data_IF_521817373192
#
_entry.id   IF_521817373192
#
_cell.length_a   1.000
_cell.length_b   1.000
_cell.length_c   1.000
_cell.angle_alpha   90.00
_cell.angle_beta   90.00
_cell.angle_gamma   90.00
#
_symmetry.space_group_name_H-M   'P 1'
#
loop_
_entity.id
_entity.type
_entity.pdbx_description
1 polymer ?
#
# COMPACT_ATOMS: atom_id res chain seq x y z
N UNK A 1 -4.02 2.53 19.98
CA UNK A 1 -3.54 2.77 19.03
C UNK A 1 -2.68 3.90 18.58
N UNK A 2 -1.41 3.40 19.00
CA UNK A 2 -0.36 4.34 18.73
C UNK A 2 0.28 4.22 17.02
N UNK A 3 0.02 5.53 16.67
CA UNK A 3 0.40 5.09 15.02
C UNK A 3 1.60 5.03 14.66
N UNK A 4 1.55 4.12 13.75
CA UNK A 4 3.52 4.08 12.98
C UNK A 4 4.03 5.33 12.80
N UNK A 5 3.52 6.41 12.32
CA UNK A 5 3.87 7.38 11.75
C UNK A 5 4.32 8.18 12.60
N UNK A 6 3.83 8.46 14.17
CA UNK A 6 3.83 8.69 15.23
C UNK A 6 5.86 8.43 15.80
N UNK A 7 5.79 7.36 15.75
CA UNK A 7 7.08 6.47 15.90
C UNK A 7 8.28 7.11 15.14
N UNK A 8 7.86 6.67 13.55
CA UNK A 8 8.94 7.54 12.77
C UNK A 8 9.38 9.00 12.52
N UNK A 9 8.04 9.48 13.04
CA UNK A 9 8.30 11.24 13.17
C UNK A 9 9.86 11.03 14.80
N UNK A 10 9.34 10.36 15.70
CA UNK A 10 10.90 10.65 16.73
C UNK A 10 12.00 10.76 16.45
N UNK A 11 12.77 9.51 15.20
CA UNK A 11 13.43 9.75 14.47
C UNK A 11 13.89 10.31 13.80
N UNK A 12 13.24 11.38 13.21
CA UNK A 12 13.76 12.81 12.32
C UNK A 12 14.09 13.55 13.21
N UNK A 13 13.55 13.98 14.47
CA UNK A 13 13.97 14.48 15.64
C UNK A 13 14.92 14.51 16.16
N UNK A 14 15.46 12.91 15.95
CA UNK A 14 16.91 12.52 16.99
C UNK A 14 18.22 12.32 15.65
N UNK A 15 17.83 12.95 14.42
CA UNK A 15 19.04 13.04 13.69
C UNK A 15 19.50 11.97 12.99
N UNK A 16 18.57 11.06 12.91
CA UNK A 16 18.32 9.51 12.11
C UNK A 16 17.87 9.77 10.52
N UNK A 17 18.90 8.95 9.59
CA UNK A 17 18.24 8.85 8.28
C UNK A 17 17.76 7.20 8.05
N UNK A 18 16.14 7.78 7.99
CA UNK A 18 15.50 6.17 8.23
C UNK A 18 15.98 5.36 6.69
N UNK A 19 16.77 4.28 6.75
CA UNK A 19 17.03 3.36 5.12
C UNK A 19 16.60 2.24 5.84
N UNK A 20 15.74 1.83 5.11
CA UNK A 20 15.38 0.26 5.53
C UNK A 20 15.56 -0.97 3.79
N UNK A 21 16.34 -1.83 4.16
CA UNK A 21 16.78 -2.68 3.09
C UNK A 21 16.26 -4.32 3.68
N UNK A 22 16.02 -5.33 2.71
CA UNK A 22 16.37 -6.90 2.90
C UNK A 22 14.48 -7.44 3.28
N UNK A 23 13.27 -6.86 3.07
CA UNK A 23 12.09 -7.66 3.23
C UNK A 23 11.10 -7.08 1.91
N UNK A 24 11.81 -6.69 0.63
CA UNK A 24 11.49 -6.32 -0.70
C UNK A 24 10.76 -7.68 -1.27
N UNK A 25 9.63 -8.33 -1.59
CA UNK A 25 9.12 -9.10 -2.63
C UNK A 25 9.38 -8.21 -4.08
N UNK A 26 9.90 -8.24 -5.14
CA UNK A 26 9.72 -7.87 -6.33
C UNK A 26 8.71 -8.80 -6.93
N UNK A 27 7.87 -8.85 -7.71
CA UNK A 27 6.84 -9.19 -9.02
C UNK A 27 6.62 -8.35 -10.41
N UNK A 28 7.20 -8.91 -11.13
CA UNK A 28 6.92 -8.29 -12.46
C UNK A 28 5.68 -9.57 -13.21
N UNK A 29 5.19 -8.81 -14.45
CA UNK A 29 3.88 -9.14 -15.27
C UNK A 29 3.42 -8.69 -16.45
N UNK A 30 3.59 -9.37 -17.58
CA UNK A 30 3.21 -8.73 -18.89
C UNK A 30 1.64 -9.66 -19.08
N UNK A 31 0.73 -8.51 -19.47
CA UNK A 31 -0.34 -8.55 -19.82
C UNK A 31 -0.53 -8.46 -21.26
N UNK A 32 -1.19 -9.29 -22.30
CA UNK A 32 -1.42 -8.79 -23.55
C UNK A 32 -2.66 -7.97 -23.45
N UNK A 33 -2.63 -7.41 -24.69
CA UNK A 33 -4.08 -6.48 -24.76
C UNK A 33 -4.18 -5.94 -26.20
N UNK A 34 -5.48 -5.54 -26.31
CA UNK A 34 -6.07 -4.81 -27.72
C UNK A 34 -4.68 -3.55 -27.80
N UNK A 35 -4.28 -2.62 -26.73
CA UNK A 35 -3.52 -1.54 -26.96
C UNK A 35 -2.41 -2.12 -26.98
N UNK A 36 -1.90 -3.10 -26.91
CA UNK A 36 -0.12 -4.11 -26.93
C UNK A 36 -0.18 -3.87 -25.36
N UNK A 37 1.29 -4.78 -24.77
CA UNK A 37 1.61 -5.38 -23.92
C UNK A 37 1.85 -4.33 -22.39
N UNK A 38 0.99 -4.85 -21.79
CA UNK A 38 1.13 -3.80 -20.87
C UNK A 38 1.70 -4.49 -19.23
N UNK A 39 3.17 -4.18 -19.15
CA UNK A 39 3.92 -4.49 -17.50
C UNK A 39 3.99 -3.92 -16.83
N UNK A 40 3.81 -4.44 -15.54
CA UNK A 40 3.29 -3.98 -14.25
C UNK A 40 4.73 -4.83 -13.72
N UNK A 41 5.16 -3.57 -12.46
CA UNK A 41 6.08 -4.46 -10.96
C UNK A 41 5.34 -3.75 -10.35
N UNK A 42 5.34 -4.67 -8.98
CA UNK A 42 5.28 -4.52 -8.10
C UNK A 42 5.98 -4.94 -6.77
N UNK A 43 6.31 -4.13 -6.05
CA UNK A 43 7.20 -4.29 -4.42
C UNK A 43 6.99 -3.82 -3.68
N UNK A 44 6.82 -4.99 -2.90
CA UNK A 44 6.06 -5.35 -1.45
C UNK A 44 7.29 -4.81 -0.45
N UNK A 45 6.68 -4.08 1.09
CA UNK A 45 7.97 -3.24 1.94
C UNK A 45 6.96 -4.02 2.94
N UNK A 46 7.63 -4.36 4.09
CA UNK A 46 6.99 -4.89 5.29
C UNK A 46 7.86 -3.68 6.12
N UNK A 47 6.68 -2.73 6.51
CA UNK A 47 7.24 -1.60 7.60
C UNK A 47 7.17 -1.82 8.56
N UNK A 48 6.48 -2.85 9.46
CA UNK A 48 6.29 -4.09 10.69
C UNK A 48 5.97 -4.46 10.49
N UNK A 49 5.57 -5.89 11.34
CA UNK A 49 5.03 -6.99 11.62
C UNK A 49 3.40 -7.05 11.00
N UNK A 50 3.33 -5.38 11.28
CA UNK A 50 1.18 -5.12 11.21
C UNK A 50 1.07 -4.01 10.13
N UNK A 51 1.91 -4.14 9.91
CA UNK A 51 2.39 -2.68 8.31
C UNK A 51 2.93 -3.26 7.19
N UNK A 52 2.34 -3.24 6.15
CA UNK A 52 3.01 -3.74 4.75
C UNK A 52 2.75 -2.66 3.76
N UNK A 53 3.54 -2.15 3.28
CA UNK A 53 3.27 -1.28 1.55
C UNK A 53 3.66 -1.55 0.72
N UNK A 54 3.05 -1.68 -0.57
CA UNK A 54 2.95 -2.39 -1.69
C UNK A 54 2.80 -1.34 -2.85
N UNK A 55 3.78 -0.74 -3.43
CA UNK A 55 4.21 -0.06 -4.24
C UNK A 55 3.74 -0.57 -5.94
N UNK A 56 3.09 -0.49 -6.71
CA UNK A 56 2.80 -0.82 -7.69
C UNK A 56 3.09 -0.06 -8.94
N UNK A 57 3.84 -0.56 -9.80
CA UNK A 57 4.34 0.58 -11.00
C UNK A 57 4.46 -0.21 -12.67
N UNK A 58 3.66 0.54 -13.58
CA UNK A 58 4.01 0.59 -14.88
C UNK A 58 5.59 0.47 -15.28
N UNK A 59 5.71 -0.30 -15.75
CA UNK A 59 6.95 -0.73 -16.55
C UNK A 59 6.86 -0.13 -18.26
N UNK A 60 6.11 -0.78 -18.78
CA UNK A 60 5.58 -0.24 -20.04
C UNK A 60 4.04 -0.46 -20.35
N UNK A 61 3.51 0.16 -21.52
CA UNK A 61 2.29 -0.59 -21.82
C UNK A 61 1.13 1.15 -22.06
N UNK A 62 0.13 1.31 -21.77
CA UNK A 62 -0.63 2.16 -22.19
C UNK A 62 -1.30 2.66 -20.51
N UNK A 63 -1.04 3.92 -20.68
CA UNK A 63 -1.25 4.71 -19.17
C UNK A 63 -3.72 3.98 -18.51
N UNK A 64 -3.80 4.17 -19.46
CA UNK A 64 -5.70 4.58 -19.58
C UNK A 64 -5.80 2.53 -19.15
N UNK A 65 -5.19 1.83 -19.68
CA UNK A 65 -4.92 0.39 -19.48
C UNK A 65 -4.50 0.00 -18.14
N UNK A 66 -3.68 0.96 -17.49
CA UNK A 66 -3.35 0.56 -16.39
C UNK A 66 -3.89 0.92 -15.80
N UNK A 67 -4.61 2.32 -15.45
CA UNK A 67 -5.47 3.15 -14.54
C UNK A 67 -6.49 2.41 -14.50
N UNK A 68 -7.58 1.25 -15.91
CA UNK A 68 -8.32 0.34 -15.30
C UNK A 68 -8.22 -0.56 -14.39
N UNK A 69 -6.86 -1.17 -14.96
CA UNK A 69 -6.23 -2.56 -14.24
C UNK A 69 -6.32 -2.02 -12.74
N UNK A 70 -5.77 -0.69 -12.11
CA UNK A 70 -5.68 -0.47 -10.63
C UNK A 70 -7.07 -0.68 -10.35
N UNK A 71 -8.09 0.26 -10.69
CA UNK A 71 -9.26 0.65 -10.14
C UNK A 71 -10.54 -0.90 -10.37
N UNK A 72 -9.94 -1.46 -11.39
CA UNK A 72 -11.32 -2.95 -11.98
C UNK A 72 -10.90 -3.91 -11.20
N UNK A 73 -9.32 -4.58 -10.84
CA UNK A 73 -8.69 -5.58 -10.84
C UNK A 73 -8.03 -5.64 -9.57
N UNK A 74 -7.06 -4.43 -9.56
CA UNK A 74 -6.03 -4.88 -8.15
C UNK A 74 -6.81 -4.44 -7.23
N UNK A 75 -7.30 -3.24 -6.77
CA UNK A 75 -7.79 -2.14 -5.76
C UNK A 75 -9.03 -3.99 -5.24
N UNK A 76 -10.20 -3.84 -5.92
CA UNK A 76 -10.32 -5.07 -5.31
C UNK A 76 -10.06 -6.57 -5.04
N UNK A 77 -9.08 -6.97 -5.95
CA UNK A 77 -8.47 -7.78 -5.30
C UNK A 77 -7.60 -7.82 -3.80
N UNK A 78 -7.87 -6.77 -3.57
CA UNK A 78 -6.55 -6.09 -2.55
C UNK A 78 -7.85 -5.78 -0.94
N UNK A 79 -9.22 -5.81 -1.25
CA UNK A 79 -10.05 -5.22 -0.32
C UNK A 79 -9.50 -6.41 1.18
N UNK A 80 -9.88 -7.57 0.88
CA UNK A 80 -9.62 -8.43 1.92
C UNK A 80 -8.58 -8.42 2.91
N UNK A 81 -7.48 -7.77 2.35
CA UNK A 81 -6.21 -7.51 2.85
C UNK A 81 -5.99 -6.10 3.89
N UNK A 82 -6.69 -5.43 3.19
CA UNK A 82 -6.77 -3.86 4.05
C UNK A 82 -7.78 -3.69 5.10
N UNK A 83 -6.89 -3.83 6.45
CA UNK A 83 -7.64 -4.29 7.37
C UNK A 83 -8.32 -2.83 7.94
N UNK A 84 -9.15 -2.60 7.82
CA UNK A 84 -10.31 -1.29 8.09
C UNK A 84 -10.07 -1.26 9.43
N UNK A 85 -9.65 -0.30 10.53
CA UNK A 85 -9.00 0.31 12.11
C UNK A 85 -10.63 0.45 11.96
N UNK A 86 -11.49 0.27 12.52
CA UNK A 86 -13.30 0.05 13.11
C UNK A 86 -13.01 1.34 13.54
N UNK A 87 -13.90 2.49 13.16
CA UNK A 87 -13.83 3.93 13.89
C UNK A 87 -13.89 3.20 15.69
N UNK A 88 -14.14 3.98 16.24
CA UNK A 88 -13.98 3.87 17.62
C UNK A 88 -15.67 3.81 17.70
N UNK A 89 -16.28 3.18 18.65
CA UNK A 89 -18.25 3.01 18.45
C UNK A 89 -18.13 4.58 19.53
N UNK A 90 -19.37 5.47 19.04
CA UNK A 90 -19.38 6.69 19.62
C UNK A 90 -20.73 5.96 20.70
N UNK A 91 -19.79 6.10 22.36
CA UNK A 91 -20.36 6.07 23.67
C UNK A 91 -21.45 7.33 24.03
N UNK A 92 -22.58 6.98 23.83
CA UNK A 92 -23.53 7.80 24.18
C UNK A 92 -23.12 8.13 25.44
N UNK A 93 -22.96 9.60 26.01
CA UNK A 93 -22.87 10.02 27.45
C UNK A 93 -23.69 10.49 27.95
N UNK A 94 -24.24 9.43 29.09
CA UNK A 94 -25.29 9.73 30.66
C UNK A 94 -24.68 10.73 31.06
N UNK A 95 -26.05 12.02 30.30
CA UNK A 95 -25.65 13.04 31.62
C UNK A 95 -26.76 12.68 32.44
N UNK A 96 -26.69 13.01 33.66
CA UNK A 96 -27.41 12.79 34.93
C UNK A 96 -28.91 13.42 34.80
#
# INVERSE_FOLDING_TARGET
>A
MQTIVTKLEIAKVKSFAVRRKDWRVSLEGTRESEKGPLTIAAEVFELTPSLVVVEVKMKAGNREEYEDFCERELKPGMQHLVHHTASVPDIPSDTE
#
